data_IF_798505934322
#
_entry.id   IF_798505934322
#
_cell.length_a   1.000
_cell.length_b   1.000
_cell.length_c   1.000
_cell.angle_alpha   90.00
_cell.angle_beta   90.00
_cell.angle_gamma   90.00
#
_symmetry.space_group_name_H-M   'P 1'
#
loop_
_entity.id
_entity.type
_entity.pdbx_description
1 polymer ?
#
# COMPACT_ATOMS: atom_id res chain seq x y z
N UNK A 1 2.89 -18.68 -15.51
CA UNK A 1 1.46 -18.45 -14.08
C UNK A 1 0.54 -18.72 -14.61
N UNK A 2 0.13 -19.32 -13.60
CA UNK A 2 -1.66 -19.86 -13.88
C UNK A 2 -2.50 -18.51 -13.95
N UNK A 3 -3.37 -18.53 -15.38
CA UNK A 3 -3.70 -17.23 -15.34
C UNK A 3 -5.04 -17.29 -13.87
N UNK A 4 -5.51 -16.49 -12.85
CA UNK A 4 -6.28 -16.49 -12.24
C UNK A 4 -7.32 -16.42 -12.71
N UNK A 5 -8.18 -17.14 -12.75
CA UNK A 5 -9.58 -17.24 -12.85
C UNK A 5 -10.63 -17.01 -11.76
N UNK A 6 -10.73 -15.64 -11.46
CA UNK A 6 -11.23 -14.98 -10.40
C UNK A 6 -12.86 -15.99 -9.91
N UNK A 7 -13.40 -15.92 -11.05
CA UNK A 7 -14.66 -16.61 -11.12
C UNK A 7 -14.73 -17.97 -10.49
N UNK A 8 -14.07 -18.70 -10.80
CA UNK A 8 -13.21 -20.20 -11.06
C UNK A 8 -13.40 -20.53 -9.10
N UNK A 9 -12.50 -19.49 -8.72
CA UNK A 9 -12.21 -19.31 -7.33
C UNK A 9 -13.42 -18.58 -6.42
N UNK A 10 -14.21 -17.54 -7.01
CA UNK A 10 -15.40 -17.10 -6.44
C UNK A 10 -16.30 -18.14 -6.20
N UNK A 11 -16.74 -19.46 -7.45
CA UNK A 11 -17.93 -20.08 -7.20
C UNK A 11 -17.46 -21.19 -6.32
N UNK A 12 -15.83 -21.72 -6.39
CA UNK A 12 -15.09 -23.03 -5.35
C UNK A 12 -15.83 -22.31 -3.85
N UNK A 13 -15.21 -21.27 -3.42
CA UNK A 13 -15.05 -20.93 -2.13
C UNK A 13 -16.47 -20.43 -1.28
N UNK A 14 -17.89 -20.28 -2.19
CA UNK A 14 -18.80 -19.90 -2.11
C UNK A 14 -20.29 -21.93 -2.31
N UNK A 15 -19.41 -22.58 -3.05
CA UNK A 15 -19.74 -24.08 -2.68
C UNK A 15 -18.96 -24.43 -0.95
N UNK A 16 -17.84 -24.29 -1.16
CA UNK A 16 -17.12 -24.48 -0.17
C UNK A 16 -16.67 -23.50 1.37
N UNK A 17 -17.97 -23.46 1.96
CA UNK A 17 -18.16 -22.10 3.34
C UNK A 17 -17.19 -22.83 4.38
N UNK A 18 -17.07 -23.93 4.53
CA UNK A 18 -15.86 -24.07 5.47
C UNK A 18 -14.88 -23.50 5.32
N UNK A 19 -14.08 -23.45 4.06
CA UNK A 19 -12.61 -23.31 3.91
C UNK A 19 -12.56 -21.25 4.44
N UNK A 20 -14.04 -20.71 4.58
CA UNK A 20 -13.96 -19.65 4.90
C UNK A 20 -13.41 -18.77 6.67
N UNK A 21 -13.57 -19.92 7.21
CA UNK A 21 -12.63 -20.02 8.79
C UNK A 21 -11.27 -19.23 8.55
N UNK A 22 -11.01 -19.51 7.23
CA UNK A 22 -9.66 -18.82 7.45
C UNK A 22 -9.84 -17.43 6.65
N UNK A 23 -9.04 -16.71 7.61
CA UNK A 23 -9.26 -14.87 7.38
C UNK A 23 -8.72 -14.99 5.69
N UNK A 24 -7.65 -15.71 5.36
CA UNK A 24 -6.95 -14.93 3.47
C UNK A 24 -8.42 -15.52 2.96
N UNK A 25 -8.87 -17.07 2.93
CA UNK A 25 -10.15 -16.98 1.86
C UNK A 25 -11.25 -16.22 2.38
N UNK A 26 -11.30 -16.15 3.68
CA UNK A 26 -12.30 -15.09 3.71
C UNK A 26 -12.39 -13.69 2.99
N UNK A 27 -11.16 -13.13 3.31
CA UNK A 27 -11.01 -11.75 2.68
C UNK A 27 -10.82 -11.70 1.37
N UNK A 28 -10.26 -12.63 0.41
CA UNK A 28 -10.63 -13.56 -0.60
C UNK A 28 -11.89 -12.89 -1.39
N UNK A 29 -12.63 -13.87 -0.71
CA UNK A 29 -14.34 -14.19 -1.18
C UNK A 29 -15.35 -12.93 -0.95
N UNK A 30 -15.02 -11.90 0.21
CA UNK A 30 -15.39 -10.71 0.64
C UNK A 30 -14.97 -9.66 -0.73
N UNK A 31 -13.44 -10.12 -1.24
CA UNK A 31 -13.24 -8.83 -2.31
C UNK A 31 -14.10 -9.17 -3.63
N UNK A 32 -13.89 -10.64 -4.25
CA UNK A 32 -14.58 -11.19 -5.17
C UNK A 32 -16.29 -11.14 -5.16
N UNK A 33 -16.96 -11.35 -3.43
CA UNK A 33 -18.44 -10.70 -3.80
C UNK A 33 -18.94 -9.53 -3.99
N UNK A 34 -18.10 -8.37 -3.94
CA UNK A 34 -18.26 -7.34 -4.43
C UNK A 34 -18.30 -7.04 -6.02
N UNK A 35 -17.32 -8.00 -6.80
CA UNK A 35 -17.08 -7.70 -8.22
C UNK A 35 -18.52 -8.51 -8.86
N UNK A 36 -18.62 -9.45 -8.14
CA UNK A 36 -19.77 -10.79 -8.57
C UNK A 36 -21.07 -10.19 -8.47
N UNK A 37 -21.21 -10.14 -6.80
CA UNK A 37 -22.62 -9.73 -6.51
C UNK A 37 -22.67 -8.21 -5.84
N UNK A 38 -22.66 -7.17 -7.13
CA UNK A 38 -22.69 -5.55 -6.34
C UNK A 38 -23.80 -5.26 -5.80
N UNK A 39 -25.21 -5.92 -5.68
CA UNK A 39 -26.22 -5.37 -5.53
C UNK A 39 -26.41 -6.32 -3.94
N UNK A 40 -25.59 -7.25 -3.09
CA UNK A 40 -25.62 -7.65 -1.78
C UNK A 40 -25.33 -6.79 -1.15
N UNK A 41 -27.14 -6.41 -0.30
CA UNK A 41 -26.52 -5.37 0.40
C UNK A 41 -25.96 -5.90 1.78
N UNK A 42 -25.51 -7.29 2.20
CA UNK A 42 -24.77 -8.03 3.35
C UNK A 42 -23.37 -7.45 3.79
N UNK A 43 -22.90 -6.84 2.49
CA UNK A 43 -21.38 -6.78 2.29
C UNK A 43 -21.02 -6.39 3.52
N UNK A 44 -21.66 -5.30 4.16
CA UNK A 44 -21.00 -4.56 5.47
C UNK A 44 -20.99 -5.68 6.60
N UNK A 45 -22.28 -6.75 6.69
CA UNK A 45 -22.08 -7.93 7.20
C UNK A 45 -20.99 -8.65 7.70
N UNK A 46 -20.59 -9.38 6.45
CA UNK A 46 -19.67 -9.61 6.10
C UNK A 46 -17.95 -8.88 6.38
N UNK A 47 -17.91 -7.54 6.27
CA UNK A 47 -16.69 -6.99 6.34
C UNK A 47 -16.73 -6.82 8.28
N UNK A 48 -18.21 -6.66 8.71
CA UNK A 48 -18.07 -6.38 10.24
C UNK A 48 -17.70 -7.67 11.06
N UNK A 49 -17.98 -8.97 10.42
CA UNK A 49 -17.62 -10.14 10.83
C UNK A 49 -15.91 -10.18 10.64
N UNK A 50 -15.73 -9.57 9.43
CA UNK A 50 -14.10 -9.99 9.24
C UNK A 50 -13.05 -9.25 9.34
N UNK A 51 -13.97 -7.85 10.66
CA UNK A 51 -13.06 -6.98 11.28
C UNK A 51 -12.87 -7.56 12.56
N UNK A 52 -13.79 -8.12 13.02
CA UNK A 52 -14.10 -8.62 14.47
C UNK A 52 -13.60 -10.07 15.20
N UNK A 53 -13.27 -10.93 13.68
CA UNK A 53 -12.15 -12.19 14.15
C UNK A 53 -10.82 -11.80 14.54
N UNK A 54 -10.62 -11.71 16.14
CA UNK A 54 -9.84 -11.84 17.49
C UNK A 54 -8.52 -12.35 16.45
N UNK A 55 -7.48 -11.82 16.29
CA UNK A 55 -5.83 -11.46 17.15
C UNK A 55 -5.33 -13.56 16.78
N UNK A 56 -4.81 -13.19 15.21
CA UNK A 56 -3.76 -13.29 14.96
C UNK A 56 -3.33 -13.47 13.47
N UNK A 57 -2.52 -12.83 12.58
CA UNK A 57 -2.23 -12.77 11.78
C UNK A 57 -3.19 -12.23 10.16
N UNK A 58 -2.80 -10.94 9.93
CA UNK A 58 -3.44 -9.73 8.62
C UNK A 58 -4.29 -9.02 9.31
N UNK A 59 -3.89 -8.41 10.41
CA UNK A 59 -4.64 -7.13 10.88
C UNK A 59 -4.54 -5.93 9.70
N UNK A 60 -3.10 -5.53 8.95
CA UNK A 60 -2.91 -4.40 8.00
C UNK A 60 -4.36 -5.42 6.79
N UNK A 61 -4.11 -6.31 6.52
CA UNK A 61 -4.43 -7.21 5.49
C UNK A 61 -6.11 -6.80 5.10
N UNK A 62 -6.63 -7.30 6.57
CA UNK A 62 -8.07 -6.82 7.16
C UNK A 62 -8.69 -5.26 7.32
N UNK A 63 -7.29 -5.36 7.36
CA UNK A 63 -7.56 -2.94 7.29
C UNK A 63 -7.84 -2.32 6.22
N UNK A 64 -6.83 -2.93 5.01
CA UNK A 64 -6.43 -2.51 3.55
C UNK A 64 -7.95 -3.05 2.72
N UNK A 65 -8.32 -3.87 3.16
CA UNK A 65 -9.53 -4.86 2.52
C UNK A 65 -10.55 -4.25 2.73
N UNK A 66 -10.79 -3.38 4.19
CA UNK A 66 -12.16 -2.53 4.75
C UNK A 66 -11.68 -1.13 3.41
N UNK A 67 -10.52 -0.50 3.75
CA UNK A 67 -10.30 0.59 3.28
C UNK A 67 -10.46 0.56 1.79
N UNK A 68 -10.58 -0.45 0.89
CA UNK A 68 -10.72 -0.88 -0.45
C UNK A 68 -12.56 -0.78 -1.11
N UNK A 69 -13.17 -1.87 -0.24
CA UNK A 69 -14.61 -2.08 -0.10
C UNK A 69 -15.56 -0.86 0.71
N UNK A 70 -15.12 0.16 1.66
CA UNK A 70 -16.48 0.66 2.32
C UNK A 70 -15.38 2.10 2.82
N UNK A 71 -14.47 2.61 2.42
CA UNK A 71 -13.84 3.98 2.86
C UNK A 71 -14.12 4.59 1.56
N UNK A 72 -14.74 5.68 1.22
CA UNK A 72 -14.50 6.39 0.11
C UNK A 72 -13.80 7.97 -0.49
N UNK A 73 -13.82 8.12 1.26
CA UNK A 73 -13.31 9.87 0.96
C UNK A 73 -11.94 9.82 1.65
N UNK A 74 -11.10 10.58 1.40
CA UNK A 74 -9.08 10.80 1.70
C UNK A 74 -9.18 10.73 3.19
N UNK A 75 -9.94 11.11 4.06
CA UNK A 75 -10.13 11.68 5.63
C UNK A 75 -10.29 10.06 5.97
N UNK A 76 -11.15 9.83 5.72
CA UNK A 76 -11.16 8.24 6.29
C UNK A 76 -10.66 7.07 6.31
N UNK A 77 -9.66 7.00 4.46
CA UNK A 77 -9.03 6.37 4.03
C UNK A 77 -7.55 6.60 5.42
N UNK A 78 -7.46 7.31 4.94
CA UNK A 78 -6.14 8.04 6.13
C UNK A 78 -6.01 7.64 7.54
N UNK A 79 -7.24 8.06 8.10
CA UNK A 79 -7.52 7.52 9.40
C UNK A 79 -7.20 6.08 9.58
N UNK A 80 -7.96 5.17 8.68
CA UNK A 80 -7.71 4.10 8.60
C UNK A 80 -6.17 3.00 8.27
N UNK A 81 -5.30 4.21 7.87
CA UNK A 81 -4.17 3.61 7.56
C UNK A 81 -2.91 4.01 8.82
N UNK A 82 -3.42 5.60 9.36
CA UNK A 82 -3.20 5.31 10.30
C UNK A 82 -2.97 4.74 11.81
N UNK A 83 -4.75 4.26 11.55
CA UNK A 83 -4.82 2.88 12.38
C UNK A 83 -3.91 1.91 12.59
N UNK A 84 -3.64 1.32 11.32
CA UNK A 84 -2.70 0.74 10.90
C UNK A 84 -1.12 0.79 11.93
N UNK A 85 -0.95 2.02 11.00
CA UNK A 85 0.62 2.22 11.34
C UNK A 85 0.96 2.74 13.32
N UNK A 86 -0.76 3.18 13.81
CA UNK A 86 -0.61 3.13 15.21
C UNK A 86 -0.26 1.76 15.81
N UNK A 87 -0.90 0.84 15.33
CA UNK A 87 -0.55 -0.79 15.74
C UNK A 87 0.59 -1.28 16.00
N UNK A 88 1.40 -1.05 14.52
CA UNK A 88 2.59 -1.19 14.40
C UNK A 88 3.70 -0.28 14.76
N UNK A 89 3.28 0.94 16.23
CA UNK A 89 4.05 1.60 16.59
C UNK A 89 5.06 2.29 15.19
N UNK A 90 4.36 2.57 14.55
CA UNK A 90 5.07 3.85 13.24
C UNK A 90 4.53 4.75 13.55
N UNK A 91 5.50 5.91 13.41
CA UNK A 91 4.80 7.24 12.78
C UNK A 91 3.06 7.47 11.96
N UNK A 92 2.73 8.17 12.63
CA UNK A 92 1.98 8.50 11.56
C UNK A 92 2.04 9.14 10.20
N UNK A 93 1.19 9.15 9.37
CA UNK A 93 1.36 9.40 7.92
C UNK A 93 0.02 10.58 7.80
N UNK A 94 0.21 11.69 6.96
CA UNK A 94 -0.72 12.96 6.38
C UNK A 94 -0.08 12.77 4.89
N UNK A 95 -1.24 13.68 4.69
CA UNK A 95 -0.87 14.09 2.68
C UNK A 95 0.07 15.10 2.87
N UNK A 96 0.68 14.76 1.41
CA UNK A 96 1.93 15.70 0.96
C UNK A 96 1.52 17.00 1.01
N UNK A 97 0.37 17.04 -0.59
CA UNK A 97 -0.81 18.60 -0.62
C UNK A 97 -1.91 17.70 0.16
N UNK A 98 -2.43 18.85 0.10
CA UNK A 98 -4.13 18.45 0.77
C UNK A 98 -5.24 18.98 -0.44
N UNK A 99 -4.20 19.37 -1.21
CA UNK A 99 -5.32 19.64 -2.42
C UNK A 99 -5.29 18.50 -3.35
N UNK A 100 -4.90 17.78 -3.30
CA UNK A 100 -4.44 16.06 -4.13
C UNK A 100 -5.23 14.54 -3.51
N UNK A 101 -5.97 14.25 -4.17
CA UNK A 101 -5.93 13.16 -3.63
C UNK A 101 -5.44 11.65 -2.62
N UNK A 102 -5.49 11.08 -1.76
CA UNK A 102 -5.24 9.69 -1.15
C UNK A 102 -4.92 8.82 -2.34
N UNK A 103 -3.53 9.23 -2.62
CA UNK A 103 -2.48 8.19 -3.48
C UNK A 103 -1.18 7.79 -3.01
N UNK A 104 -0.48 6.56 -3.07
CA UNK A 104 0.63 6.63 -1.94
C UNK A 104 2.11 7.56 -2.72
N UNK A 105 1.83 7.96 -3.73
CA UNK A 105 2.67 9.70 -3.89
C UNK A 105 2.17 10.36 -2.96
N UNK A 106 1.45 10.30 -2.70
CA UNK A 106 0.86 11.88 -1.48
C UNK A 106 1.00 12.20 -0.46
N UNK A 107 1.61 10.43 0.42
CA UNK A 107 1.56 10.61 1.58
C UNK A 107 2.90 10.73 1.87
N UNK A 108 3.14 11.65 3.53
CA UNK A 108 4.16 11.77 4.11
C UNK A 108 4.29 11.23 5.36
N UNK A 109 5.72 11.28 6.60
CA UNK A 109 5.41 11.38 7.66
C UNK A 109 4.91 12.37 8.36
N UNK A 110 4.29 12.51 9.29
CA UNK A 110 3.79 13.53 10.47
C UNK A 110 5.23 13.88 10.20
N UNK A 111 5.66 15.27 10.62
CA UNK A 111 6.69 15.82 10.92
C UNK A 111 6.32 16.17 12.01
N UNK A 112 7.11 15.04 13.41
CA UNK A 112 7.38 16.08 14.72
C UNK A 112 8.61 17.02 14.50
N UNK A 113 8.32 18.08 15.45
CA UNK A 113 9.32 19.08 15.49
C UNK A 113 10.71 18.32 16.19
N UNK A 114 11.28 17.12 15.68
CA UNK A 114 12.44 16.97 16.17
C UNK A 114 13.25 18.06 15.57
N UNK A 115 14.23 18.88 16.32
CA UNK A 115 15.25 19.98 16.02
C UNK A 115 16.41 18.63 15.52
N UNK A 116 16.57 19.45 14.21
CA UNK A 116 17.49 18.54 13.41
C UNK A 116 18.84 17.97 13.93
N UNK A 117 19.21 17.56 14.33
CA UNK A 117 20.26 16.82 15.18
C UNK A 117 21.37 16.66 14.24
N UNK A 118 22.57 17.70 14.61
CA UNK A 118 23.87 17.45 13.74
C UNK A 118 24.27 16.23 12.67
N UNK A 119 24.67 16.84 11.61
CA UNK A 119 25.56 15.88 10.86
C UNK A 119 25.97 14.67 11.47
N UNK A 120 26.06 13.82 10.89
CA UNK A 120 27.03 12.71 11.27
C UNK A 120 28.10 12.56 9.65
N UNK A 121 28.81 12.49 9.84
CA UNK A 121 30.25 11.96 8.70
C UNK A 121 30.06 11.13 8.16
N UNK A 122 28.97 11.29 7.10
CA UNK A 122 28.48 10.19 5.95
C UNK A 122 29.66 9.67 5.30
N UNK A 123 30.87 9.67 5.11
CA UNK A 123 31.92 9.42 4.66
C UNK A 123 32.48 8.16 5.49
N UNK A 124 31.86 8.33 6.75
CA UNK A 124 31.88 6.83 7.64
C UNK A 124 31.08 5.73 7.45
N UNK A 125 29.84 6.13 6.51
CA UNK A 125 28.83 5.07 6.86
C UNK A 125 29.06 4.34 5.07
N UNK A 126 28.49 3.09 5.62
CA UNK A 126 28.44 1.99 4.69
C UNK A 126 27.94 2.81 3.08
N UNK A 127 28.32 2.22 2.23
CA UNK A 127 27.63 2.82 0.70
C UNK A 127 26.50 1.52 0.40
N UNK A 128 25.48 2.41 0.28
CA UNK A 128 24.21 1.74 0.37
C UNK A 128 23.60 2.13 -1.28
N UNK A 129 23.62 0.79 -1.58
CA UNK A 129 22.92 0.62 -3.55
C UNK A 129 21.68 0.36 -3.68
N UNK A 130 20.72 1.31 -3.78
CA UNK A 130 19.37 0.80 -4.40
C UNK A 130 19.35 0.46 -5.65
N UNK A 131 18.76 -0.74 -5.92
CA UNK A 131 18.85 -0.71 -7.71
C UNK A 131 17.26 -1.03 -7.71
N UNK A 132 16.15 0.45 -8.51
CA UNK A 132 15.11 0.36 -9.15
C UNK A 132 15.01 -0.01 -10.62
N UNK A 133 13.79 -1.50 -10.65
CA UNK A 133 13.55 -1.56 -12.00
C UNK A 133 12.51 -1.14 -12.31
N UNK A 134 12.07 -0.74 -13.41
CA UNK A 134 11.29 -0.15 -13.82
C UNK A 134 10.44 -0.41 -14.93
N UNK A 135 9.07 -1.02 -15.11
CA UNK A 135 8.56 -1.07 -16.83
C UNK A 135 6.94 -0.19 -16.53
N UNK A 136 6.99 0.82 -17.68
CA UNK A 136 5.66 1.86 -17.68
C UNK A 136 5.36 2.40 -16.26
N UNK A 137 6.37 2.91 -15.32
CA UNK A 137 6.29 3.73 -14.36
C UNK A 137 6.03 5.03 -14.66
N UNK A 138 5.93 5.83 -15.50
CA UNK A 138 5.85 6.71 -15.87
C UNK A 138 5.39 8.05 -14.49
N UNK A 139 3.70 7.32 -13.69
CA UNK A 139 3.21 8.35 -13.21
C UNK A 139 3.70 8.09 -11.46
N UNK A 140 4.59 7.18 -11.45
CA UNK A 140 4.99 6.52 -9.98
C UNK A 140 6.81 6.84 -10.17
N UNK A 141 7.46 6.80 -10.73
CA UNK A 141 8.82 6.41 -10.69
C UNK A 141 9.76 7.85 -10.29
N UNK A 142 8.64 9.30 -10.34
CA UNK A 142 9.13 10.95 -9.74
C UNK A 142 9.56 10.54 -8.30
N UNK A 143 8.03 10.14 -7.70
CA UNK A 143 8.05 9.72 -6.26
C UNK A 143 8.84 9.46 -6.04
N UNK A 144 8.95 7.93 -6.30
CA UNK A 144 10.00 6.87 -6.07
C UNK A 144 11.78 7.53 -5.31
N UNK A 145 11.98 8.33 -6.55
CA UNK A 145 12.95 8.64 -6.71
C UNK A 145 13.77 9.62 -5.98
N UNK A 146 12.64 11.02 -5.64
CA UNK A 146 12.47 11.53 -4.91
C UNK A 146 12.49 11.08 -3.23
N UNK A 147 11.72 9.95 -2.91
CA UNK A 147 11.49 9.59 -1.44
C UNK A 147 13.38 8.96 -1.35
N UNK A 148 13.83 8.27 -1.91
CA UNK A 148 15.26 8.12 -2.05
C UNK A 148 16.03 9.23 -1.84
N UNK A 149 15.79 10.49 -2.48
CA UNK A 149 17.00 11.44 -2.20
C UNK A 149 16.76 11.78 -1.16
N UNK A 150 15.39 12.04 -0.36
CA UNK A 150 15.26 12.82 0.97
C UNK A 150 15.26 11.86 1.98
N UNK A 151 15.74 10.53 1.92
CA UNK A 151 16.78 9.48 2.96
C UNK A 151 17.49 10.11 4.43
N UNK A 152 17.25 9.80 4.87
CA UNK A 152 18.14 10.52 6.30
C UNK A 152 19.59 9.98 6.21
N UNK A 153 19.63 8.28 5.69
CA UNK A 153 20.78 7.78 5.15
C UNK A 153 21.05 8.65 3.72
N UNK A 154 22.47 8.80 3.73
CA UNK A 154 22.79 9.91 2.57
C UNK A 154 23.92 9.49 1.22
N UNK A 155 24.49 8.02 2.38
CA UNK A 155 25.80 7.44 1.86
C UNK A 155 25.10 6.58 0.70
N UNK A 156 24.04 7.13 -0.56
CA UNK A 156 23.73 6.31 -1.71
C UNK A 156 23.88 6.45 -2.89
N UNK A 157 23.91 5.15 -3.43
CA UNK A 157 23.51 4.97 -5.22
C UNK A 157 22.73 5.11 -5.53
N UNK A 158 21.68 5.20 -6.39
CA UNK A 158 20.93 4.45 -6.69
C UNK A 158 20.52 4.79 -8.58
N UNK A 159 20.41 3.05 -8.88
CA UNK A 159 20.91 3.32 -10.00
C UNK A 159 19.36 2.59 -10.75
N UNK A 160 18.89 3.13 -11.49
CA UNK A 160 17.52 3.08 -12.22
C UNK A 160 17.74 2.00 -13.39
N UNK A 161 16.93 0.85 -13.45
CA UNK A 161 16.90 0.43 -14.83
C UNK A 161 15.59 0.04 -15.23
N UNK A 162 15.74 0.81 -16.29
CA UNK A 162 14.19 0.47 -17.58
C UNK A 162 14.36 -0.58 -18.13
N UNK A 163 12.96 -1.04 -18.29
CA UNK A 163 13.36 -3.11 -18.71
C UNK A 163 12.04 -2.22 -20.13
N UNK A 164 12.75 -2.04 -20.90
CA UNK A 164 12.14 -1.25 -22.31
C UNK A 164 10.52 -0.61 -21.79
N UNK A 165 10.40 0.27 -21.35
CA UNK A 165 9.09 0.71 -20.97
C UNK A 165 8.86 1.76 -22.25
N UNK A 166 7.35 1.57 -22.63
CA UNK A 166 6.69 2.69 -24.05
C UNK A 166 6.27 3.35 -23.64
N UNK A 167 6.18 3.87 -22.18
CA UNK A 167 5.80 5.59 -21.67
C UNK A 167 6.87 6.09 -21.70
N UNK A 168 6.67 6.97 -20.80
CA UNK A 168 7.86 8.46 -20.11
C UNK A 168 8.37 8.20 -19.34
N UNK A 169 8.29 6.88 -18.86
CA UNK A 169 9.13 6.43 -17.88
C UNK A 169 10.90 6.90 -17.94
N UNK A 170 11.40 6.57 -19.28
CA UNK A 170 12.64 6.91 -19.50
C UNK A 170 12.94 8.51 -19.16
N UNK A 171 12.16 9.45 -19.77
CA UNK A 171 11.84 10.72 -19.92
C UNK A 171 11.80 11.35 -18.37
N UNK A 172 11.08 10.91 -17.40
CA UNK A 172 10.74 11.19 -16.27
C UNK A 172 12.08 10.92 -15.17
N UNK A 173 12.91 9.74 -15.58
CA UNK A 173 14.85 9.71 -15.44
C UNK A 173 15.45 10.51 -15.13
N UNK A 174 15.07 11.33 -16.12
CA UNK A 174 16.11 12.40 -16.72
C UNK A 174 16.30 13.33 -15.72
N UNK A 175 16.66 13.05 -14.57
CA UNK A 175 16.88 14.26 -13.27
C UNK A 175 18.45 14.35 -13.28
#
# INVERSE_FOLDING_TARGET
MTPFYPEVIFNFLKENTNILESSYYQGLYIALLQQYCPLDTHINNYLSSFLSCSADDGYADKRCLYSNLALNTTLTKLANLNEVFAYYQLDQIELSDKQHPFTVTNLSAVKEIHNKQKFQDYNQLHKVTVVVTTYNASETIESCIYSLLQQTWRNLEIIVVDDASNDDTYCVCRI
#
